data_IF_878388159996
#
_entry.id   IF_878388159996
#
_cell.length_a   1.000
_cell.length_b   1.000
_cell.length_c   1.000
_cell.angle_alpha   90.00
_cell.angle_beta   90.00
_cell.angle_gamma   90.00
#
_symmetry.space_group_name_H-M   'P 1'
#
loop_
_entity.id
_entity.type
_entity.pdbx_description
1 polymer ?
#
# COMPACT_ATOMS: atom_id res chain seq x y z
N UNK A 1 -27.78 -0.19 3.66
CA UNK A 1 -26.51 -0.38 3.08
C UNK A 1 -25.92 1.41 3.40
N UNK A 2 -25.02 1.83 4.55
CA UNK A 2 -24.99 3.17 5.02
C UNK A 2 -24.22 3.88 4.28
N UNK A 3 -24.90 4.84 3.76
CA UNK A 3 -24.68 6.12 3.09
C UNK A 3 -24.14 7.49 3.66
N UNK A 4 -24.52 7.26 4.64
CA UNK A 4 -24.85 8.86 5.74
C UNK A 4 -23.47 8.89 6.29
N UNK A 5 -22.32 8.16 6.14
CA UNK A 5 -20.79 8.70 6.75
C UNK A 5 -19.87 9.07 5.50
N UNK A 6 -20.23 10.85 5.35
CA UNK A 6 -19.53 11.48 4.34
C UNK A 6 -18.05 11.21 4.75
N UNK A 7 -16.70 10.70 3.90
CA UNK A 7 -15.72 10.90 4.38
C UNK A 7 -15.34 12.15 4.75
N UNK A 8 -14.16 12.22 5.95
CA UNK A 8 -13.85 13.43 6.53
C UNK A 8 -12.98 14.12 5.79
N UNK A 9 -13.37 15.39 5.56
CA UNK A 9 -12.57 16.40 4.37
C UNK A 9 -11.06 16.25 4.74
N UNK A 10 -10.00 16.08 4.17
CA UNK A 10 -8.32 16.42 3.79
C UNK A 10 -7.83 17.00 4.80
N UNK A 11 -8.48 18.50 5.01
CA UNK A 11 -8.09 19.60 5.75
C UNK A 11 -8.65 19.52 7.39
N UNK A 12 -10.00 18.73 7.52
CA UNK A 12 -10.51 18.20 8.88
C UNK A 12 -9.39 17.76 9.41
N UNK A 13 -8.85 16.38 8.44
CA UNK A 13 -7.82 15.43 9.31
C UNK A 13 -6.92 16.24 9.53
N UNK A 14 -6.24 17.34 8.62
CA UNK A 14 -5.33 17.72 9.16
C UNK A 14 -5.10 18.55 10.31
N UNK A 15 -5.99 19.15 10.62
CA UNK A 15 -6.60 19.80 11.86
C UNK A 15 -6.65 19.13 13.20
N UNK A 16 -7.12 17.91 13.20
CA UNK A 16 -7.39 17.11 13.99
C UNK A 16 -5.67 16.36 14.64
N UNK A 17 -4.84 17.01 13.33
CA UNK A 17 -3.80 15.85 13.66
C UNK A 17 -2.80 17.12 14.91
N UNK A 18 -3.12 18.47 14.73
CA UNK A 18 -2.13 18.80 15.42
C UNK A 18 -2.44 19.30 16.69
N UNK A 19 -4.13 18.53 17.47
CA UNK A 19 -3.75 17.85 18.57
C UNK A 19 -3.51 16.56 19.13
N UNK A 20 -3.17 15.71 18.40
CA UNK A 20 -2.39 14.65 18.52
C UNK A 20 -1.14 14.27 19.56
N UNK A 21 -1.02 13.60 20.18
CA UNK A 21 0.49 13.19 20.29
C UNK A 21 1.29 12.36 19.36
N UNK A 22 2.57 12.47 19.48
CA UNK A 22 3.50 12.11 18.54
C UNK A 22 3.00 10.16 18.16
N UNK A 23 2.96 9.84 19.39
CA UNK A 23 2.63 8.44 19.78
C UNK A 23 1.31 7.51 18.89
N UNK A 24 0.36 8.81 18.90
CA UNK A 24 -1.28 8.43 18.20
C UNK A 24 -0.57 8.95 16.57
N UNK A 25 -0.13 9.89 16.33
CA UNK A 25 0.56 9.80 14.75
C UNK A 25 1.08 8.37 13.96
N UNK A 26 2.24 7.49 15.40
CA UNK A 26 2.15 6.84 14.83
C UNK A 26 1.49 5.45 14.31
N UNK A 27 0.85 5.14 15.32
CA UNK A 27 -0.20 4.50 15.37
C UNK A 27 -1.55 5.05 14.04
N UNK A 28 -2.03 6.01 13.89
CA UNK A 28 -2.53 6.10 12.93
C UNK A 28 -1.77 5.95 11.20
N UNK A 29 -0.58 6.24 11.12
CA UNK A 29 0.14 6.00 10.17
C UNK A 29 0.46 4.51 10.21
N UNK A 30 0.32 3.62 10.64
CA UNK A 30 0.35 2.28 10.72
C UNK A 30 -0.87 1.95 10.33
N UNK A 31 -2.22 1.88 11.08
CA UNK A 31 -3.31 1.67 10.58
C UNK A 31 -3.82 1.87 9.15
N UNK A 32 -3.12 3.24 8.59
CA UNK A 32 -3.66 3.58 7.20
C UNK A 32 -2.79 2.73 6.24
N UNK A 33 -1.39 2.69 6.77
CA UNK A 33 -0.48 1.60 6.06
C UNK A 33 -0.89 0.12 5.85
N UNK A 34 -1.62 -0.66 6.85
CA UNK A 34 -2.18 -1.47 6.64
C UNK A 34 -2.88 -1.77 6.23
N UNK A 35 -4.18 -0.61 6.22
CA UNK A 35 -5.59 -0.56 5.23
C UNK A 35 -5.17 -0.34 3.70
N UNK A 36 -4.16 0.25 3.87
CA UNK A 36 -3.68 0.22 2.54
C UNK A 36 -3.53 -1.12 1.46
N UNK A 37 -2.72 -1.65 2.11
CA UNK A 37 -2.11 -3.27 2.23
C UNK A 37 -2.95 -4.21 1.75
N UNK A 38 -3.88 -4.31 2.86
CA UNK A 38 -4.99 -5.08 2.69
C UNK A 38 -6.07 -4.80 1.38
N UNK A 39 -6.19 -3.71 1.19
CA UNK A 39 -6.48 -2.94 -0.06
C UNK A 39 -6.04 -3.70 -1.54
N UNK A 40 -4.41 -3.92 -1.37
CA UNK A 40 -3.98 -4.11 -2.28
C UNK A 40 -4.20 -5.45 -2.90
N UNK A 41 -3.90 -6.06 -1.79
CA UNK A 41 -3.95 -7.71 -1.57
C UNK A 41 -5.57 -8.00 -2.00
N UNK A 42 -6.17 -7.37 -1.81
CA UNK A 42 -7.54 -7.55 -2.46
C UNK A 42 -7.79 -7.17 -3.63
N UNK A 43 -7.27 -6.40 -4.44
CA UNK A 43 -6.70 -6.12 -5.66
C UNK A 43 -6.51 -6.80 -6.24
N UNK A 44 -5.19 -8.00 -5.69
CA UNK A 44 -4.42 -8.74 -5.93
C UNK A 44 -5.16 -10.03 -6.50
N UNK A 45 -6.51 -10.33 -5.36
CA UNK A 45 -6.94 -11.26 -5.99
C UNK A 45 -8.41 -11.21 -6.70
N UNK A 46 -8.34 -9.92 -6.68
CA UNK A 46 -9.76 -9.59 -7.94
C UNK A 46 -9.23 -9.75 -9.37
N UNK A 47 -7.88 -9.28 -9.25
CA UNK A 47 -7.33 -9.50 -10.88
C UNK A 47 -7.94 -10.68 -11.90
N UNK A 48 -7.89 -11.91 -11.33
CA UNK A 48 -7.61 -12.88 -12.48
C UNK A 48 -9.19 -12.71 -12.73
N UNK A 49 -10.21 -12.54 -12.12
CA UNK A 49 -11.81 -12.15 -12.25
C UNK A 49 -11.87 -10.98 -13.32
N UNK A 50 -11.22 -9.72 -12.97
CA UNK A 50 -11.47 -8.61 -13.37
C UNK A 50 -11.07 -8.74 -15.04
N UNK A 51 -10.13 -9.90 -15.61
CA UNK A 51 -9.37 -9.57 -16.52
C UNK A 51 -9.81 -11.19 -17.26
N UNK A 52 -11.15 -11.88 -16.77
CA UNK A 52 -11.20 -13.03 -17.06
C UNK A 52 -10.30 -14.33 -17.58
N UNK A 53 -9.40 -14.06 -16.44
CA UNK A 53 -8.16 -15.03 -17.23
C UNK A 53 -8.23 -16.40 -15.72
N UNK A 54 -9.25 -16.25 -14.70
CA UNK A 54 -9.88 -17.24 -14.25
C UNK A 54 -10.56 -18.30 -14.77
N UNK A 55 -10.03 -19.34 -14.25
CA UNK A 55 -11.36 -20.47 -14.81
C UNK A 55 -12.66 -20.61 -14.86
N UNK A 56 -13.54 -20.54 -14.04
CA UNK A 56 -14.39 -20.10 -13.56
C UNK A 56 -15.37 -18.80 -14.21
N UNK A 57 -14.25 -18.06 -15.01
CA UNK A 57 -14.64 -16.49 -15.67
C UNK A 57 -14.41 -17.08 -17.14
N UNK A 58 -14.75 -18.05 -17.57
CA UNK A 58 -14.53 -18.78 -19.17
C UNK A 58 -14.35 -17.48 -20.18
N UNK A 59 -13.03 -16.56 -19.70
CA UNK A 59 -12.39 -16.16 -20.49
C UNK A 59 -13.26 -14.35 -20.63
N UNK A 60 -14.02 -14.41 -19.85
CA UNK A 60 -14.45 -12.65 -20.01
C UNK A 60 -14.79 -11.80 -18.36
N UNK A 61 -14.08 -10.57 -18.21
CA UNK A 61 -13.95 -9.80 -17.21
C UNK A 61 -15.07 -9.83 -16.19
N UNK A 62 -15.26 -10.25 -15.13
CA UNK A 62 -16.10 -10.06 -14.09
C UNK A 62 -16.27 -8.62 -13.93
N UNK A 63 -17.06 -7.88 -14.21
CA UNK A 63 -17.39 -6.02 -14.38
C UNK A 63 -17.15 -5.58 -12.76
N UNK A 64 -18.01 -6.21 -11.80
CA UNK A 64 -18.38 -6.36 -10.64
C UNK A 64 -16.97 -6.20 -10.15
N UNK A 65 -15.48 -7.35 -10.15
CA UNK A 65 -14.57 -7.06 -9.71
C UNK A 65 -13.87 -5.96 -10.53
N UNK A 66 -14.37 -5.40 -11.55
CA UNK A 66 -13.68 -4.40 -12.11
C UNK A 66 -14.13 -3.26 -11.44
N UNK A 67 -15.37 -2.90 -11.41
CA UNK A 67 -15.48 -1.76 -10.52
C UNK A 67 -14.82 -1.43 -8.78
N UNK A 68 -15.09 -2.70 -8.13
CA UNK A 68 -14.48 -3.05 -7.32
C UNK A 68 -12.62 -2.62 -7.13
N UNK A 69 -11.86 -3.08 -8.03
CA UNK A 69 -10.65 -2.72 -8.22
C UNK A 69 -10.58 -1.20 -8.34
N UNK A 70 -11.67 -0.76 -8.92
CA UNK A 70 -11.47 0.76 -9.11
C UNK A 70 -12.11 1.70 -8.06
N UNK A 71 -12.61 1.47 -7.06
CA UNK A 71 -13.21 2.00 -5.87
C UNK A 71 -12.16 2.14 -4.94
N UNK A 72 -11.79 0.21 -4.77
CA UNK A 72 -10.29 0.43 -3.65
C UNK A 72 -9.16 1.60 -4.20
N UNK A 73 -8.94 1.35 -5.41
CA UNK A 73 -7.77 2.23 -6.03
C UNK A 73 -8.46 3.95 -5.53
N UNK A 74 -9.43 4.78 -5.38
CA UNK A 74 -9.90 5.85 -5.24
C UNK A 74 -9.40 5.95 -3.30
N UNK A 75 -9.84 4.23 -2.66
CA UNK A 75 -9.57 4.52 -1.56
C UNK A 75 -8.37 4.71 -1.13
N UNK A 76 -7.76 3.52 -1.90
CA UNK A 76 -6.07 3.82 -1.36
C UNK A 76 -5.39 5.87 -1.53
N UNK A 77 -6.21 5.90 -2.67
CA UNK A 77 -5.83 7.30 -2.92
C UNK A 77 -5.54 8.67 -1.71
N UNK A 78 -6.79 7.80 -1.15
CA UNK A 78 -7.55 8.88 -0.08
C UNK A 78 -6.40 8.43 1.59
N UNK A 79 -6.39 7.53 1.27
CA UNK A 79 -5.13 6.73 2.55
C UNK A 79 -3.87 7.33 2.42
N UNK A 80 -3.44 7.00 1.28
CA UNK A 80 -2.17 8.01 0.69
C UNK A 80 -2.23 9.37 0.91
N UNK A 81 -2.67 9.76 0.80
CA UNK A 81 -3.16 11.65 0.69
C UNK A 81 -3.11 11.88 2.53
N UNK A 82 -3.90 10.72 3.32
CA UNK A 82 -3.96 11.44 4.55
C UNK A 82 -2.33 10.99 5.28
N UNK A 83 -2.02 9.95 4.70
CA UNK A 83 -0.18 9.40 5.26
C UNK A 83 0.76 10.63 4.93
N UNK A 84 0.20 11.33 3.98
CA UNK A 84 1.25 12.51 3.38
C UNK A 84 1.16 13.69 4.13
N UNK A 85 -0.44 13.63 4.83
CA UNK A 85 -0.57 15.21 5.91
C UNK A 85 0.04 14.62 7.03
N UNK A 86 -0.16 13.09 7.42
CA UNK A 86 0.88 12.82 8.97
C UNK A 86 2.06 13.07 8.88
N UNK A 87 2.71 13.07 7.62
CA UNK A 87 4.48 13.49 7.20
C UNK A 87 4.52 15.15 7.51
N UNK A 88 3.55 15.93 6.80
CA UNK A 88 3.66 17.30 7.01
C UNK A 88 3.55 17.24 8.29
N UNK A 89 2.94 17.18 9.04
CA UNK A 89 2.90 17.35 10.64
C UNK A 89 3.43 16.61 11.51
N UNK A 90 4.37 15.74 11.06
CA UNK A 90 5.66 15.23 11.94
C UNK A 90 6.58 15.77 11.69
N UNK A 91 6.75 16.29 10.31
CA UNK A 91 8.06 17.09 10.26
C UNK A 91 7.81 18.28 10.55
N UNK A 92 6.72 18.63 10.22
CA UNK A 92 6.15 20.24 10.66
C UNK A 92 6.62 20.12 12.72
N UNK A 93 7.26 19.36 12.97
CA UNK A 93 7.05 19.24 14.66
C UNK A 93 8.88 18.98 14.92
N UNK A 94 9.41 18.96 13.69
CA UNK A 94 10.98 18.76 13.64
C UNK A 94 11.04 17.41 14.02
N UNK A 95 10.20 16.54 14.32
CA UNK A 95 10.18 14.64 14.04
C UNK A 95 10.95 14.09 12.81
N UNK A 96 11.69 12.97 12.69
CA UNK A 96 11.58 12.76 11.35
C UNK A 96 10.67 11.53 11.08
N UNK A 97 10.35 11.95 9.74
CA UNK A 97 9.31 10.87 9.20
C UNK A 97 10.24 9.62 8.81
N UNK A 98 11.00 9.08 8.92
CA UNK A 98 12.03 8.10 8.94
C UNK A 98 12.02 6.90 10.24
N UNK A 99 11.65 7.96 11.16
CA UNK A 99 11.21 6.84 12.30
C UNK A 99 9.51 6.27 12.38
N UNK A 100 9.23 6.57 11.52
CA UNK A 100 7.54 6.19 11.45
C UNK A 100 7.36 5.22 10.33
N UNK A 101 9.24 4.52 9.58
CA UNK A 101 8.87 3.31 8.44
C UNK A 101 9.33 2.37 9.37
N UNK A 102 8.45 1.24 8.72
CA UNK A 102 9.72 -0.29 9.23
C UNK A 102 10.84 -0.57 8.46
N UNK A 103 11.67 -1.12 8.58
CA UNK A 103 12.94 -1.37 8.04
C UNK A 103 13.00 -1.76 6.55
N UNK A 104 11.61 -2.53 6.66
CA UNK A 104 11.16 -3.25 5.20
C UNK A 104 10.71 -2.17 4.27
N UNK A 105 9.86 -1.15 4.70
CA UNK A 105 9.71 0.14 4.06
C UNK A 105 10.63 1.37 3.82
N UNK A 106 11.67 0.88 4.38
CA UNK A 106 13.10 1.63 4.70
C UNK A 106 13.93 1.37 3.45
N UNK A 107 13.93 -0.07 3.35
CA UNK A 107 14.98 -0.33 2.25
C UNK A 107 14.21 -0.99 1.02
N UNK A 108 13.16 -0.62 0.73
CA UNK A 108 12.20 -0.48 -0.24
C UNK A 108 12.63 0.75 -1.07
N UNK A 109 12.21 1.97 -0.18
CA UNK A 109 12.27 3.33 -0.43
C UNK A 109 13.92 3.76 -0.56
N UNK A 110 14.70 3.23 -0.30
CA UNK A 110 15.80 3.05 -0.30
C UNK A 110 16.55 2.68 -2.26
N UNK A 111 15.70 1.28 -2.23
CA UNK A 111 16.07 0.69 -3.48
C UNK A 111 15.28 1.58 -4.30
N UNK A 112 13.84 1.84 -4.69
CA UNK A 112 13.47 2.60 -5.42
C UNK A 112 14.05 4.19 -5.70
N UNK A 113 14.48 4.65 -4.27
CA UNK A 113 15.80 6.39 -4.56
C UNK A 113 17.07 5.76 -5.55
N UNK A 114 17.84 4.82 -5.29
CA UNK A 114 18.96 3.89 -5.81
C UNK A 114 18.66 3.93 -7.36
N UNK A 115 17.71 3.62 -7.97
CA UNK A 115 16.96 3.39 -9.29
C UNK A 115 17.09 4.72 -10.06
N UNK A 116 16.59 5.78 -9.24
CA UNK A 116 16.70 7.55 -10.32
C UNK A 116 18.09 8.05 -10.60
N UNK A 117 19.41 6.96 -9.96
CA UNK A 117 20.73 7.68 -10.10
C UNK A 117 21.23 6.80 -10.23
N UNK A 118 21.19 6.22 -11.67
CA UNK A 118 22.52 6.03 -12.19
C UNK A 118 22.17 5.29 -13.86
N UNK A 119 22.50 5.99 -14.94
CA UNK A 119 22.59 5.75 -16.62
C UNK A 119 24.01 4.82 -16.64
N UNK A 120 23.57 3.54 -17.34
CA UNK A 120 24.22 2.97 -17.89
C UNK A 120 25.73 1.77 -16.85
N UNK A 121 25.55 0.64 -17.67
CA UNK A 121 25.46 -0.12 -18.56
C UNK A 121 25.48 -1.60 -18.38
N UNK A 122 25.53 -2.49 -19.69
CA UNK A 122 25.25 -3.82 -20.02
C UNK A 122 25.86 -5.13 -19.10
N UNK A 123 25.12 -6.11 -19.23
CA UNK A 123 26.10 -7.33 -19.79
C UNK A 123 26.22 -8.54 -18.74
N UNK A 124 25.38 -9.83 -18.52
CA UNK A 124 25.84 -11.01 -18.72
C UNK A 124 26.10 -11.97 -17.79
N UNK A 125 25.21 -12.91 -17.09
CA UNK A 125 25.96 -14.36 -17.02
C UNK A 125 25.77 -15.31 -15.74
N UNK A 126 24.05 -16.37 -16.52
CA UNK A 126 24.15 -17.44 -15.48
C UNK A 126 23.71 -18.19 -14.21
N UNK A 127 22.51 -18.49 -14.13
CA UNK A 127 22.23 -19.84 -13.72
C UNK A 127 22.31 -20.49 -12.62
N UNK A 128 21.49 -20.32 -11.79
CA UNK A 128 21.35 -21.43 -10.70
C UNK A 128 19.93 -21.67 -10.30
N UNK A 129 18.63 -22.48 -10.68
CA UNK A 129 18.26 -23.21 -9.67
C UNK A 129 18.58 -23.22 -7.76
N UNK A 130 17.85 -22.18 -7.01
CA UNK A 130 17.68 -22.51 -5.85
C UNK A 130 15.52 -22.64 -5.40
N UNK A 131 15.47 -23.69 -5.47
CA UNK A 131 14.34 -23.77 -4.65
C UNK A 131 13.69 -22.80 -3.65
N UNK A 132 13.33 -21.88 -3.63
CA UNK A 132 12.26 -21.49 -2.51
C UNK A 132 11.31 -21.61 -1.80
N UNK A 133 12.10 -22.08 -0.82
CA UNK A 133 10.89 -22.99 0.18
C UNK A 133 9.78 -22.36 0.68
N UNK A 134 8.72 -22.41 0.19
CA UNK A 134 7.42 -21.22 0.50
C UNK A 134 7.32 -21.70 2.16
N UNK A 135 7.66 -20.99 3.27
CA UNK A 135 7.13 -21.55 4.24
C UNK A 135 5.33 -20.90 4.66
N UNK A 136 4.80 -20.78 3.39
CA UNK A 136 3.43 -20.76 3.72
C UNK A 136 2.99 -22.59 2.80
N UNK A 137 3.63 -23.16 2.35
CA UNK A 137 3.42 -24.56 1.73
C UNK A 137 2.29 -25.75 2.79
N UNK A 138 3.21 -25.43 4.44
CA UNK A 138 2.90 -26.04 4.69
C UNK A 138 1.57 -26.15 6.19
N UNK A 139 0.76 -26.46 5.48
CA UNK A 139 -0.50 -26.47 5.91
C UNK A 139 -0.87 -27.18 7.13
N UNK A 140 -0.35 -26.66 8.68
CA UNK A 140 -0.42 -26.94 9.55
C UNK A 140 -1.64 -25.94 10.52
N UNK A 141 -2.79 -26.21 10.69
CA UNK A 141 -3.96 -26.08 11.91
C UNK A 141 -3.42 -26.86 12.55
#
# INVERSE_FOLDING_TARGET
MSSETAPISPARFAEALKDLPLSTLHLKAAELRNSIAHLDYSNEQLKPFAEGTESSANGQPDQGCVDAINENGIVIARMTERINLLRAEVEGRGSSWLEFQGPEELATATALAGEAGSGERLVNGTGSQEERSSAWADGTF
#
